data_IF_994066122670
#
_entry.id   IF_994066122670
#
_cell.length_a   1.000
_cell.length_b   1.000
_cell.length_c   1.000
_cell.angle_alpha   90.00
_cell.angle_beta   90.00
_cell.angle_gamma   90.00
#
_symmetry.space_group_name_H-M   'P 1'
#
loop_
_entity.id
_entity.type
_entity.pdbx_description
1 polymer ?
#
# COMPACT_ATOMS: atom_id res chain seq x y z
N UNK A 1 23.28 0.81 -5.06
CA UNK A 1 22.05 0.04 -4.60
C UNK A 1 21.51 -0.90 -5.09
N UNK A 2 22.07 -2.79 -4.99
CA UNK A 2 21.72 -3.66 -5.30
C UNK A 2 20.89 -3.99 -4.25
N UNK A 3 19.26 -3.91 -4.86
CA UNK A 3 18.00 -4.72 -4.14
C UNK A 3 18.06 -5.70 -4.62
N UNK A 4 18.53 -7.17 -3.88
CA UNK A 4 18.33 -8.36 -4.36
C UNK A 4 17.33 -8.86 -4.09
N UNK A 5 16.39 -9.06 -5.24
CA UNK A 5 14.78 -9.11 -5.20
C UNK A 5 13.58 -8.46 -5.60
N UNK A 6 13.65 -6.89 -5.93
CA UNK A 6 12.62 -6.55 -6.59
C UNK A 6 13.24 -6.06 -7.80
N UNK A 7 12.09 -6.10 -9.28
CA UNK A 7 12.57 -5.77 -10.24
C UNK A 7 11.67 -4.55 -10.40
N UNK A 8 12.62 -3.60 -11.41
CA UNK A 8 11.25 -2.94 -11.96
C UNK A 8 10.92 -2.71 -13.64
N UNK A 9 9.52 -2.82 -13.54
CA UNK A 9 8.98 -3.43 -15.13
C UNK A 9 8.59 -1.95 -15.40
N UNK A 10 9.34 -1.51 -16.62
CA UNK A 10 8.87 -0.24 -17.19
C UNK A 10 7.93 -0.60 -18.56
N UNK A 11 7.50 0.67 -19.31
CA UNK A 11 7.11 0.17 -20.61
C UNK A 11 7.03 1.19 -21.11
N UNK A 12 7.09 1.11 -22.33
CA UNK A 12 8.12 1.60 -23.85
C UNK A 12 6.92 1.78 -24.62
N UNK A 13 6.22 3.14 -24.89
CA UNK A 13 4.93 3.46 -25.99
C UNK A 13 5.37 3.62 -27.23
N UNK A 14 6.73 4.45 -27.47
CA UNK A 14 7.85 4.90 -28.73
C UNK A 14 8.67 3.98 -29.24
N UNK A 15 8.46 3.93 -30.41
CA UNK A 15 9.55 3.28 -30.99
C UNK A 15 11.21 4.27 -31.12
N UNK A 16 10.47 5.55 -31.40
CA UNK A 16 11.80 6.42 -30.91
C UNK A 16 12.57 6.59 -29.91
N UNK A 17 12.06 6.38 -28.46
CA UNK A 17 12.52 5.36 -27.24
C UNK A 17 13.37 4.22 -27.14
N UNK A 18 12.75 3.64 -27.59
CA UNK A 18 13.70 1.95 -28.49
C UNK A 18 14.71 2.32 -28.79
N UNK A 19 14.79 3.04 -29.80
CA UNK A 19 15.77 3.44 -31.33
C UNK A 19 17.48 3.88 -30.34
N UNK A 20 17.17 5.10 -29.53
CA UNK A 20 17.92 6.09 -29.12
C UNK A 20 19.45 6.40 -30.23
N UNK A 21 18.94 5.98 -30.98
CA UNK A 21 20.17 6.48 -32.25
C UNK A 21 19.27 6.84 -33.23
N UNK A 22 19.73 7.90 -33.79
CA UNK A 22 19.43 8.90 -35.30
C UNK A 22 18.80 8.04 -35.90
N UNK A 23 18.60 6.72 -36.20
CA UNK A 23 18.34 5.76 -37.40
C UNK A 23 17.18 6.59 -38.29
N UNK A 24 17.31 6.23 -39.75
CA UNK A 24 16.25 6.84 -40.33
C UNK A 24 15.02 6.37 -39.52
N UNK A 25 13.72 7.16 -40.25
CA UNK A 25 12.13 6.72 -39.55
C UNK A 25 11.97 5.53 -39.67
N UNK A 26 11.80 4.52 -41.43
CA UNK A 26 11.85 4.05 -41.27
C UNK A 26 12.55 2.85 -41.14
N UNK A 27 13.88 2.55 -40.57
CA UNK A 27 14.72 1.69 -39.94
C UNK A 27 14.19 1.32 -38.75
N UNK A 28 13.73 2.96 -37.87
CA UNK A 28 13.40 3.02 -36.45
C UNK A 28 12.23 2.14 -36.39
N UNK A 29 11.43 2.21 -37.28
CA UNK A 29 9.78 1.35 -37.62
C UNK A 29 10.19 -0.35 -38.12
N UNK A 30 11.55 -0.55 -38.55
CA UNK A 30 11.35 -2.05 -38.79
C UNK A 30 12.00 -2.27 -37.63
N UNK A 31 12.66 -1.79 -36.95
CA UNK A 31 13.64 -2.46 -35.57
C UNK A 31 12.49 -2.44 -34.52
N UNK A 32 11.06 -1.42 -34.44
CA UNK A 32 10.25 -1.76 -33.29
C UNK A 32 8.97 -2.91 -33.92
N UNK A 33 8.96 -3.04 -35.16
CA UNK A 33 8.53 -3.85 -35.87
C UNK A 33 8.68 -5.59 -35.43
N UNK A 34 9.89 -5.61 -35.31
CA UNK A 34 10.78 -6.76 -34.97
C UNK A 34 10.69 -7.27 -34.08
N UNK A 35 11.28 -6.23 -32.91
CA UNK A 35 10.94 -5.76 -31.59
C UNK A 35 9.40 -6.62 -30.79
N UNK A 36 8.48 -5.87 -31.23
CA UNK A 36 7.53 -6.32 -31.00
C UNK A 36 6.71 -7.99 -31.00
N UNK A 37 7.35 -8.39 -32.54
CA UNK A 37 6.66 -9.46 -33.47
C UNK A 37 7.78 -10.89 -32.40
N UNK A 38 8.72 -10.51 -32.15
CA UNK A 38 9.74 -11.38 -31.18
C UNK A 38 9.51 -11.44 -29.72
N UNK A 39 8.54 -10.50 -29.27
CA UNK A 39 8.14 -10.17 -27.46
C UNK A 39 9.71 -9.73 -27.02
N UNK A 40 10.11 -8.56 -27.48
CA UNK A 40 11.49 -8.32 -26.84
C UNK A 40 11.59 -7.56 -25.13
N UNK A 41 12.08 -7.92 -24.62
CA UNK A 41 12.43 -7.49 -23.48
C UNK A 41 14.19 -6.53 -23.39
N UNK A 42 14.45 -5.57 -22.68
CA UNK A 42 15.46 -4.92 -22.35
C UNK A 42 15.81 -5.05 -21.28
N UNK A 43 16.51 -5.64 -21.08
CA UNK A 43 17.26 -5.81 -19.52
C UNK A 43 18.60 -4.45 -19.29
N UNK A 44 18.25 -3.70 -18.30
CA UNK A 44 19.51 -2.82 -17.66
C UNK A 44 19.62 -2.82 -15.84
N UNK A 45 20.19 -3.64 -15.34
CA UNK A 45 20.73 -3.67 -14.15
C UNK A 45 19.16 -4.64 -13.80
N UNK A 46 18.41 -3.52 -12.79
CA UNK A 46 17.80 -4.31 -12.17
C UNK A 46 16.14 -4.28 -13.27
N UNK A 47 16.46 -3.65 -14.07
CA UNK A 47 15.17 -2.91 -14.48
C UNK A 47 14.83 -3.83 -16.08
N UNK A 48 13.14 -4.16 -16.61
CA UNK A 48 12.93 -4.88 -17.57
C UNK A 48 12.26 -3.68 -18.28
N UNK A 49 12.24 -3.29 -19.64
CA UNK A 49 11.11 -2.41 -20.27
C UNK A 49 10.54 -3.41 -21.05
N UNK A 50 9.66 -3.44 -21.05
CA UNK A 50 8.16 -3.83 -22.08
C UNK A 50 8.46 -3.13 -23.13
N UNK A 51 8.34 -3.51 -24.23
CA UNK A 51 8.39 -2.23 -25.61
C UNK A 51 7.39 -3.03 -25.96
N UNK A 52 5.80 -2.16 -25.89
CA UNK A 52 4.49 -2.51 -26.58
C UNK A 52 3.90 -1.55 -27.96
N UNK A 53 3.09 -1.95 -28.74
CA UNK A 53 2.53 -0.85 -29.59
C UNK A 53 1.16 0.31 -29.15
N UNK A 54 1.62 0.96 -30.05
CA UNK A 54 1.13 2.30 -29.52
C UNK A 54 -0.82 1.96 -28.83
N UNK A 55 -1.30 0.83 -29.33
CA UNK A 55 -2.67 0.29 -29.25
C UNK A 55 -2.78 0.12 -27.29
N UNK A 56 -1.76 -0.46 -26.24
CA UNK A 56 -1.93 -0.39 -25.61
C UNK A 56 -1.45 -2.28 -25.23
N UNK A 57 -1.28 -3.15 -26.59
CA UNK A 57 -1.72 -4.45 -26.58
C UNK A 57 -0.47 -4.85 -26.57
N UNK A 58 -0.20 -5.41 -24.99
CA UNK A 58 0.94 -6.27 -24.46
C UNK A 58 0.66 -7.73 -25.25
N UNK A 59 1.82 -8.18 -25.96
CA UNK A 59 1.56 -9.74 -26.81
C UNK A 59 1.78 -10.55 -25.69
N UNK A 60 1.00 -11.86 -25.51
CA UNK A 60 1.57 -12.90 -25.14
C UNK A 60 3.04 -13.63 -24.58
N UNK A 61 3.74 -13.38 -26.01
CA UNK A 61 4.89 -13.89 -26.24
C UNK A 61 5.46 -13.15 -24.96
N UNK A 62 5.53 -11.36 -24.97
CA UNK A 62 6.45 -10.55 -24.10
C UNK A 62 5.96 -11.24 -22.63
N UNK A 63 5.11 -11.51 -22.51
CA UNK A 63 4.62 -12.08 -21.24
C UNK A 63 4.83 -12.72 -20.65
N UNK A 64 5.10 -14.14 -21.33
CA UNK A 64 6.00 -15.21 -21.02
C UNK A 64 7.41 -15.06 -21.38
N UNK A 65 7.76 -14.41 -21.84
CA UNK A 65 8.83 -13.80 -22.11
C UNK A 65 9.73 -13.38 -20.89
N UNK A 66 8.84 -12.17 -20.22
CA UNK A 66 9.22 -11.55 -18.81
C UNK A 66 8.75 -13.22 -17.79
N UNK A 67 8.21 -13.28 -17.73
CA UNK A 67 7.57 -14.39 -16.84
C UNK A 67 8.67 -15.48 -17.02
N UNK A 68 9.57 -16.10 -18.03
CA UNK A 68 10.72 -16.80 -17.98
C UNK A 68 12.14 -16.02 -16.73
N UNK A 69 12.07 -14.87 -17.34
CA UNK A 69 12.99 -13.86 -16.92
C UNK A 69 12.76 -13.84 -15.60
N UNK A 70 11.91 -13.47 -15.01
CA UNK A 70 11.34 -13.14 -13.40
C UNK A 70 11.63 -14.69 -12.72
N UNK A 71 11.18 -15.70 -13.34
CA UNK A 71 11.20 -17.14 -12.72
C UNK A 71 12.92 -17.19 -12.54
N UNK A 72 13.81 -17.15 -13.80
CA UNK A 72 15.49 -17.40 -13.94
C UNK A 72 16.06 -16.25 -12.91
N UNK A 73 15.55 -15.73 -12.79
CA UNK A 73 15.67 -14.87 -11.14
C UNK A 73 15.52 -14.55 -10.19
N UNK A 74 14.60 -15.50 -9.80
CA UNK A 74 13.60 -15.83 -8.53
C UNK A 74 12.71 -14.57 -8.06
N UNK A 75 12.51 -14.04 -8.92
CA UNK A 75 11.73 -12.95 -8.36
C UNK A 75 10.41 -12.96 -8.20
N UNK A 76 10.18 -12.39 -6.78
CA UNK A 76 8.70 -12.40 -6.57
C UNK A 76 7.75 -11.18 -6.20
N UNK A 77 8.67 -10.32 -6.36
CA UNK A 77 7.88 -8.82 -6.18
C UNK A 77 8.50 -7.70 -7.02
N UNK A 78 7.34 -7.18 -7.96
CA UNK A 78 7.82 -6.14 -8.53
C UNK A 78 7.18 -4.87 -8.62
N UNK A 79 8.12 -3.41 -8.87
CA UNK A 79 7.16 -2.40 -9.53
C UNK A 79 6.87 -2.19 -10.61
N UNK A 80 5.95 -1.77 -11.06
CA UNK A 80 5.87 -1.49 -12.27
C UNK A 80 5.31 -0.15 -12.43
N UNK A 81 5.54 0.56 -13.77
CA UNK A 81 5.45 1.65 -14.21
C UNK A 81 3.85 1.94 -14.07
N UNK A 82 3.33 3.35 -13.69
CA UNK A 82 1.83 3.54 -13.79
C UNK A 82 1.14 3.22 -15.21
N UNK A 83 1.54 2.88 -15.79
CA UNK A 83 0.90 2.56 -17.59
C UNK A 83 0.50 1.20 -17.33
N UNK A 84 1.17 0.16 -17.24
CA UNK A 84 1.10 -1.04 -16.95
C UNK A 84 0.20 -1.62 -15.77
N UNK A 85 0.40 -0.73 -14.67
CA UNK A 85 -0.74 -0.69 -13.50
C UNK A 85 -1.73 -0.42 -13.75
N UNK A 86 -2.59 0.18 -15.01
CA UNK A 86 -3.81 0.85 -15.47
C UNK A 86 -3.99 -0.19 -16.77
N UNK A 87 -3.21 -1.35 -17.03
CA UNK A 87 -3.52 -2.31 -17.98
C UNK A 87 -3.78 -3.65 -17.01
N UNK A 88 -5.56 -3.74 -16.98
CA UNK A 88 -6.16 -4.93 -16.73
C UNK A 88 -5.59 -6.22 -16.64
N UNK A 89 -5.58 -6.58 -18.08
CA UNK A 89 -4.73 -8.05 -18.78
C UNK A 89 -3.44 -8.76 -18.06
N UNK A 90 -2.68 -7.06 -17.96
CA UNK A 90 -1.32 -7.12 -17.44
C UNK A 90 -1.56 -7.42 -15.57
N UNK A 91 -2.36 -6.88 -15.06
CA UNK A 91 -2.60 -6.96 -14.08
C UNK A 91 -2.56 -8.39 -13.20
N UNK A 92 -3.90 -8.66 -14.14
CA UNK A 92 -4.18 -10.05 -13.98
C UNK A 92 -3.45 -11.09 -14.08
N UNK A 93 -2.81 -10.73 -15.52
CA UNK A 93 -2.22 -12.25 -15.75
C UNK A 93 -1.00 -12.09 -14.88
N UNK A 94 -0.33 -10.64 -14.23
CA UNK A 94 1.13 -10.69 -12.98
C UNK A 94 0.04 -11.72 -11.70
N UNK A 95 -0.85 -11.48 -11.34
CA UNK A 95 -1.45 -11.66 -10.09
C UNK A 95 -1.65 -13.44 -10.27
N UNK A 96 -1.92 -14.06 -11.63
CA UNK A 96 -1.72 -15.18 -11.75
C UNK A 96 -0.79 -16.15 -11.24
N UNK A 97 0.03 -15.52 -12.09
CA UNK A 97 1.43 -15.73 -11.28
C UNK A 97 2.21 -15.60 -10.24
N UNK A 98 1.82 -15.34 -9.07
CA UNK A 98 1.63 -15.31 -7.86
C UNK A 98 2.76 -14.10 -7.11
N UNK A 99 3.02 -13.03 -8.27
CA UNK A 99 4.20 -12.04 -8.30
C UNK A 99 3.43 -10.80 -7.75
N UNK A 100 4.44 -10.77 -6.47
CA UNK A 100 3.72 -9.24 -5.79
C UNK A 100 3.71 -8.26 -6.88
N UNK A 101 2.60 -7.28 -6.47
CA UNK A 101 3.29 -5.79 -7.37
C UNK A 101 3.21 -5.25 -5.96
N UNK A 102 3.67 -3.98 -5.55
CA UNK A 102 4.48 -3.11 -5.30
C UNK A 102 3.50 -1.98 -5.72
N UNK A 103 2.59 -1.26 -4.54
CA UNK A 103 1.56 -0.82 -5.52
C UNK A 103 0.96 0.62 -3.92
N UNK A 104 2.08 0.74 -3.41
CA UNK A 104 1.87 1.46 -1.73
C UNK A 104 0.89 0.70 -0.64
N UNK A 105 0.79 -0.05 -0.99
CA UNK A 105 -0.25 -0.71 0.37
C UNK A 105 0.58 -1.11 1.18
N UNK A 106 1.44 -1.64 0.69
CA UNK A 106 2.80 -2.38 1.78
C UNK A 106 2.93 -1.28 2.97
N UNK A 107 3.44 0.10 1.90
CA UNK A 107 3.95 1.10 2.93
C UNK A 107 2.66 1.52 4.10
N UNK A 108 1.44 1.53 3.31
CA UNK A 108 0.38 2.22 4.03
C UNK A 108 0.30 1.13 5.03
N UNK A 109 0.22 0.09 5.47
CA UNK A 109 -0.17 -1.09 6.21
C UNK A 109 0.74 -0.33 7.36
N UNK A 110 2.30 0.62 7.48
CA UNK A 110 3.25 0.88 8.34
C UNK A 110 2.42 2.34 9.30
N UNK A 111 1.54 3.16 8.35
CA UNK A 111 0.99 4.48 8.54
C UNK A 111 0.04 4.60 9.72
N UNK A 112 -1.01 3.27 9.92
CA UNK A 112 -1.94 3.64 11.12
C UNK A 112 -2.07 4.52 12.50
N UNK A 113 -0.44 4.40 12.75
CA UNK A 113 -0.31 5.48 14.14
C UNK A 113 -0.20 7.30 13.63
N UNK A 114 0.53 7.09 12.22
CA UNK A 114 0.32 8.11 11.86
C UNK A 114 -0.84 8.71 11.13
N UNK A 115 -1.79 7.96 10.81
CA UNK A 115 -2.98 8.44 10.32
C UNK A 115 -3.62 9.00 11.25
N UNK A 116 -3.44 8.36 12.82
CA UNK A 116 -4.10 8.11 14.07
C UNK A 116 -3.99 9.92 14.28
N UNK A 117 -2.55 10.02 14.68
CA UNK A 117 -2.16 11.44 15.12
C UNK A 117 -2.69 12.54 14.22
N UNK A 118 -2.76 12.13 12.72
CA UNK A 118 -3.00 13.25 11.88
C UNK A 118 -4.46 13.60 11.48
N UNK A 119 -5.43 12.37 12.22
CA UNK A 119 -7.02 12.53 12.24
C UNK A 119 -7.02 13.74 13.67
N UNK A 120 -6.32 12.86 14.72
CA UNK A 120 -6.32 13.74 15.67
C UNK A 120 -6.43 15.16 15.87
N UNK A 121 -5.02 15.54 15.10
CA UNK A 121 -4.37 17.14 14.25
C UNK A 121 -5.99 18.02 14.09
N UNK A 122 -6.40 17.20 12.68
CA UNK A 122 -7.23 17.59 11.73
C UNK A 122 -8.49 17.75 12.71
N UNK A 123 -9.18 16.80 13.48
CA UNK A 123 -10.37 17.16 14.42
C UNK A 123 -10.41 18.09 15.40
N UNK A 124 -8.88 18.39 16.23
CA UNK A 124 -8.59 19.48 17.21
C UNK A 124 -8.83 18.56 18.35
N UNK A 125 -8.32 17.33 18.55
CA UNK A 125 -9.18 17.01 19.91
C UNK A 125 -7.60 16.37 20.06
N UNK A 126 -7.85 16.12 21.71
CA UNK A 126 -6.51 15.28 22.37
C UNK A 126 -6.62 13.40 22.12
N UNK A 127 -5.43 13.60 21.97
CA UNK A 127 -5.74 11.38 21.30
C UNK A 127 -5.94 10.96 22.37
N UNK A 128 -5.81 11.22 23.96
CA UNK A 128 -6.53 11.30 25.39
C UNK A 128 -7.68 10.89 24.69
N UNK A 129 -8.45 11.62 24.29
CA UNK A 129 -9.93 11.44 24.66
C UNK A 129 -10.47 10.92 23.60
N UNK A 130 -9.73 9.64 22.31
CA UNK A 130 -10.22 9.30 21.42
C UNK A 130 -10.82 7.52 21.80
N UNK A 131 -11.71 7.20 21.50
CA UNK A 131 -11.94 5.37 21.52
C UNK A 131 -11.88 4.94 19.84
N UNK A 132 -10.65 4.01 19.83
CA UNK A 132 -10.09 3.43 18.65
C UNK A 132 -10.60 1.79 18.97
N UNK A 133 -11.07 1.43 17.66
CA UNK A 133 -11.13 -0.04 17.54
C UNK A 133 -10.42 -0.58 16.70
N UNK A 134 -9.88 -1.55 16.79
CA UNK A 134 -8.53 -2.42 16.01
C UNK A 134 -9.64 -3.58 14.98
N UNK A 135 -10.14 -3.81 13.67
CA UNK A 135 -10.24 -5.03 13.33
C UNK A 135 -9.72 -5.70 12.99
N UNK A 136 -9.21 -7.33 13.59
CA UNK A 136 -8.34 -7.81 13.45
C UNK A 136 -8.17 -9.55 13.75
N UNK A 137 -8.32 -10.68 13.07
CA UNK A 137 -8.43 -11.76 13.44
C UNK A 137 -7.20 -12.10 13.47
N UNK A 138 -6.01 -11.73 12.64
CA UNK A 138 -4.32 -12.70 13.16
C UNK A 138 -3.82 -11.86 13.47
N UNK A 139 -3.47 -11.92 14.60
CA UNK A 139 -2.15 -11.34 15.14
C UNK A 139 -1.02 -11.51 14.50
N UNK A 140 0.02 -10.16 14.05
CA UNK A 140 1.15 -9.95 13.13
C UNK A 140 1.60 -9.17 14.21
N UNK A 141 3.18 -9.35 14.05
CA UNK A 141 3.72 -8.26 14.58
C UNK A 141 3.43 -6.24 14.47
N UNK A 142 3.28 -6.41 13.07
CA UNK A 142 2.46 -5.03 12.65
C UNK A 142 1.36 -4.62 13.33
N UNK A 143 0.47 -5.80 13.34
CA UNK A 143 -0.53 -5.15 14.25
C UNK A 143 -0.54 -5.20 15.91
N UNK A 144 0.23 -5.64 16.39
CA UNK A 144 1.06 -6.10 17.79
C UNK A 144 1.56 -5.16 18.01
N UNK A 145 2.65 -4.02 17.14
CA UNK A 145 3.25 -2.90 17.54
C UNK A 145 2.04 -1.51 17.14
N UNK A 146 1.12 -1.79 16.47
CA UNK A 146 0.36 -1.10 16.67
C UNK A 146 -0.59 -1.10 17.19
N UNK A 147 -0.82 -1.72 17.94
CA UNK A 147 -1.42 -1.75 19.35
C UNK A 147 -0.98 -1.18 20.71
N UNK A 148 0.12 -1.72 20.59
CA UNK A 148 1.01 -0.73 21.65
C UNK A 148 1.02 0.53 21.78
N UNK A 149 1.22 1.31 20.32
CA UNK A 149 1.12 2.81 20.16
C UNK A 149 -0.18 3.45 20.45
N UNK A 150 -1.35 2.46 20.29
CA UNK A 150 -2.74 2.95 20.34
C UNK A 150 -2.92 3.46 22.03
N UNK A 151 -2.22 1.91 22.38
CA UNK A 151 -3.04 1.92 23.54
C UNK A 151 -2.60 2.89 24.62
N UNK A 152 -1.48 2.97 24.13
CA UNK A 152 -0.68 4.49 24.84
C UNK A 152 -1.26 5.57 24.66
N UNK A 153 -2.11 6.16 24.05
CA UNK A 153 -2.23 7.74 23.97
C UNK A 153 -3.67 7.71 23.65
N UNK A 154 -4.64 6.53 22.86
CA UNK A 154 -5.89 6.98 23.38
C UNK A 154 -6.55 6.56 24.54
N UNK A 155 -7.85 6.84 24.45
CA UNK A 155 -8.96 6.98 25.50
C UNK A 155 -8.99 5.40 26.07
N UNK A 156 -9.70 4.52 25.09
CA UNK A 156 -10.09 3.42 25.26
C UNK A 156 -9.37 2.40 23.87
N UNK A 157 -8.95 1.31 23.92
CA UNK A 157 -8.32 0.51 22.26
C UNK A 157 -9.32 -0.56 22.92
N UNK A 158 -10.08 -0.98 21.70
CA UNK A 158 -11.03 -2.08 21.62
C UNK A 158 -10.53 -3.16 20.52
N UNK A 159 -9.83 -4.14 20.94
CA UNK A 159 -9.73 -5.20 19.51
C UNK A 159 -11.40 -6.07 19.45
N UNK A 160 -11.29 -6.08 18.03
CA UNK A 160 -12.70 -6.96 17.52
C UNK A 160 -12.20 -8.18 17.24
N UNK A 161 -12.34 -9.27 17.50
CA UNK A 161 -11.54 -10.86 16.29
C UNK A 161 -12.29 -11.60 16.76
N UNK A 162 -12.28 -12.75 16.13
CA UNK A 162 -13.00 -13.85 15.99
C UNK A 162 -12.70 -14.80 16.86
N UNK A 163 -10.87 -14.70 17.00
CA UNK A 163 -9.91 -15.49 17.77
C UNK A 163 -9.23 -14.49 19.09
N UNK A 164 -10.42 -14.26 20.12
CA UNK A 164 -10.16 -13.92 21.38
C UNK A 164 -8.80 -14.66 21.92
N UNK A 165 -8.62 -15.69 21.75
CA UNK A 165 -7.44 -16.61 22.33
C UNK A 165 -5.98 -15.75 22.06
N UNK A 166 -6.03 -15.55 20.55
CA UNK A 166 -4.94 -15.47 19.69
C UNK A 166 -4.44 -13.72 20.62
N UNK A 167 -5.53 -13.17 21.04
CA UNK A 167 -5.07 -11.94 21.86
C UNK A 167 -4.59 -11.66 23.10
N UNK A 168 -4.75 -12.66 23.97
CA UNK A 168 -4.44 -13.42 25.19
C UNK A 168 -2.94 -12.95 25.60
N UNK A 169 -1.80 -13.25 24.65
CA UNK A 169 -0.92 -12.99 25.23
C UNK A 169 -0.43 -11.34 24.99
N UNK A 170 -1.05 -11.30 24.11
CA UNK A 170 -0.97 -9.24 23.51
C UNK A 170 -1.88 -8.37 24.99
N UNK A 171 -2.59 -8.89 25.29
CA UNK A 171 -3.39 -8.47 26.40
C UNK A 171 -2.72 -8.48 28.05
N UNK A 172 -2.18 -9.63 28.17
CA UNK A 172 -1.23 -9.86 29.42
C UNK A 172 -0.71 -8.91 29.34
N UNK A 173 0.81 -8.89 28.34
CA UNK A 173 1.62 -8.03 28.11
C UNK A 173 1.18 -6.43 28.19
N UNK A 174 0.60 -6.39 27.17
CA UNK A 174 -0.28 -4.49 27.66
C UNK A 174 -0.20 -4.52 29.43
N UNK A 175 -1.02 -5.03 30.03
CA UNK A 175 -1.27 -5.28 31.76
C UNK A 175 0.26 -5.23 32.47
N UNK A 176 0.58 -6.09 32.05
CA UNK A 176 2.37 -6.58 32.75
C UNK A 176 2.82 -5.65 32.88
N UNK A 177 3.71 -5.42 31.54
CA UNK A 177 4.64 -4.18 31.17
C UNK A 177 4.04 -2.85 30.99
N UNK A 178 2.43 -2.27 30.65
CA UNK A 178 2.33 -0.71 30.77
C UNK A 178 1.50 -1.03 31.87
N UNK A 179 0.75 -1.52 32.39
CA UNK A 179 -0.27 -1.37 33.27
C UNK A 179 -1.29 -0.71 32.11
N UNK A 180 -1.85 -0.95 31.41
CA UNK A 180 -2.97 -0.71 30.32
C UNK A 180 -3.78 -1.61 29.85
N UNK A 181 -4.96 -1.62 30.14
CA UNK A 181 -6.09 -2.22 29.65
C UNK A 181 -6.37 -2.03 28.48
N UNK A 182 -6.46 -3.43 27.83
CA UNK A 182 -7.30 -3.43 26.46
C UNK A 182 -8.54 -4.51 26.19
N UNK A 183 -9.24 -4.06 25.74
CA UNK A 183 -11.05 -4.98 25.52
C UNK A 183 -10.83 -5.61 24.15
N UNK A 184 -10.71 -6.92 24.34
CA UNK A 184 -10.42 -7.74 23.16
C UNK A 184 -12.51 -8.18 23.28
N UNK A 185 -12.64 -8.63 21.70
CA UNK A 185 -13.89 -8.96 21.97
C UNK A 185 -14.39 -9.70 20.65
N UNK A 186 -15.59 -10.86 20.93
CA UNK A 186 -16.47 -10.94 19.56
C UNK A 186 -17.31 -9.90 18.70
N UNK A 187 -17.64 -9.48 19.79
CA UNK A 187 -18.90 -8.72 19.87
C UNK A 187 -18.83 -7.23 18.56
N UNK A 188 -19.38 -8.47 17.53
CA UNK A 188 -19.03 -6.84 16.14
C UNK A 188 -19.99 -5.65 16.16
N UNK A 189 -21.61 -6.25 16.92
CA UNK A 189 -22.24 -5.40 17.15
C UNK A 189 -22.39 -3.89 17.76
N UNK A 190 -21.45 -4.62 19.09
CA UNK A 190 -21.61 -3.43 20.14
C UNK A 190 -19.88 -2.54 20.18
N UNK A 191 -19.04 -3.27 19.85
CA UNK A 191 -17.34 -3.02 20.13
C UNK A 191 -17.46 -1.48 19.50
N UNK A 192 -17.80 -1.14 18.10
CA UNK A 192 -17.46 -0.53 17.43
C UNK A 192 -18.37 1.08 17.70
N UNK A 193 -19.62 0.31 18.21
CA UNK A 193 -20.55 1.76 18.85
C UNK A 193 -20.01 3.21 18.82
N UNK A 194 -19.21 3.21 19.52
CA UNK A 194 -18.52 4.41 20.56
C UNK A 194 -17.43 5.16 19.82
N UNK A 195 -16.67 3.98 18.72
CA UNK A 195 -15.06 4.43 18.31
C UNK A 195 -15.41 5.37 17.47
N UNK A 196 -14.04 6.52 17.41
CA UNK A 196 -14.00 7.82 16.84
C UNK A 196 -13.11 6.87 15.81
N UNK A 197 -12.65 6.19 15.97
CA UNK A 197 -11.36 5.49 15.12
C UNK A 197 -11.51 4.13 14.85
N UNK A 198 -11.50 3.70 13.60
CA UNK A 198 -11.77 2.38 13.18
C UNK A 198 -10.44 1.64 12.13
N UNK A 199 -9.84 1.31 12.50
CA UNK A 199 -8.79 0.49 11.77
C UNK A 199 -8.80 -1.14 11.73
N UNK A 200 -9.31 -0.98 10.23
CA UNK A 200 -9.45 -2.86 9.72
C UNK A 200 -8.40 -2.55 8.79
N UNK A 201 -7.92 -3.92 9.82
CA UNK A 201 -6.64 -4.52 9.28
C UNK A 201 -6.37 -6.12 8.23
N UNK A 202 -7.70 -6.80 8.85
CA UNK A 202 -7.66 -8.07 7.65
C UNK A 202 -9.21 -8.15 7.90
N UNK A 203 -10.46 -7.77 8.30
CA UNK A 203 -11.62 -7.87 8.32
C UNK A 203 -12.46 -8.04 6.85
N UNK A 204 -12.81 -9.05 6.59
CA UNK A 204 -13.76 -9.03 5.05
C UNK A 204 -14.81 -7.53 5.04
N UNK A 205 -15.61 -8.06 3.74
CA UNK A 205 -17.32 -6.95 3.75
C UNK A 205 -18.10 -7.90 4.42
N UNK A 206 -18.05 -9.07 4.57
CA UNK A 206 -18.73 -9.71 5.54
C UNK A 206 -19.24 -9.54 6.85
N UNK A 207 -17.74 -9.57 7.12
CA UNK A 207 -17.74 -9.13 8.71
C UNK A 207 -17.80 -7.75 8.97
N UNK A 208 -17.03 -7.19 8.54
CA UNK A 208 -17.14 -5.66 8.55
C UNK A 208 -19.00 -5.11 7.72
N UNK A 209 -20.17 -5.71 7.27
CA UNK A 209 -21.19 -5.13 7.46
C UNK A 209 -21.75 -5.88 8.98
N UNK A 210 -21.08 -6.69 9.99
CA UNK A 210 -21.83 -7.12 11.27
C UNK A 210 -21.39 -5.94 12.11
N UNK A 211 -20.19 -5.38 11.90
CA UNK A 211 -20.20 -4.50 12.53
C UNK A 211 -20.67 -2.73 12.54
N UNK A 212 -21.32 -2.71 14.01
CA UNK A 212 -22.31 -1.82 14.06
C UNK A 212 -21.23 -0.36 14.11
N UNK A 213 -21.11 0.49 13.09
CA UNK A 213 -20.18 1.88 13.41
C UNK A 213 -20.51 2.77 13.33
N UNK A 214 -20.06 3.85 14.18
CA UNK A 214 -20.59 5.25 14.49
C UNK A 214 -20.48 6.22 13.19
N UNK A 215 -21.75 6.81 12.93
CA UNK A 215 -21.37 7.84 11.81
C UNK A 215 -20.78 8.70 11.81
N UNK A 216 -20.00 8.91 12.87
CA UNK A 216 -19.23 10.01 12.71
C UNK A 216 -17.40 9.27 13.06
N UNK A 217 -17.46 7.51 12.84
CA UNK A 217 -16.29 7.20 13.15
C UNK A 217 -15.70 7.44 11.63
N UNK A 218 -14.43 7.61 11.46
CA UNK A 218 -13.07 6.90 10.82
C UNK A 218 -12.89 5.75 10.38
N UNK A 219 -13.33 5.16 9.49
CA UNK A 219 -12.53 4.31 9.44
C UNK A 219 -11.46 4.23 8.19
N UNK A 220 -10.43 3.45 8.87
CA UNK A 220 -9.80 3.26 7.95
C UNK A 220 -9.29 1.79 7.40
N UNK A 221 -9.00 1.58 5.97
CA UNK A 221 -9.40 0.67 5.94
C UNK A 221 -8.00 0.17 5.35
N UNK A 222 -7.13 -1.06 5.50
CA UNK A 222 -5.71 -1.64 5.31
C UNK A 222 -6.20 -2.25 4.33
N UNK A 223 -6.66 -3.62 4.80
CA UNK A 223 -7.20 -4.29 3.22
C UNK A 223 -7.35 -4.40 2.00
N UNK A 224 -7.32 -4.73 1.26
CA UNK A 224 -7.34 -4.77 0.17
C UNK A 224 -8.89 -4.15 -0.61
N UNK A 225 -9.44 -4.60 0.02
CA UNK A 225 -11.38 -4.79 -0.19
C UNK A 225 -11.46 -3.76 0.28
N UNK A 226 -12.71 -3.11 -1.32
CA UNK A 226 -13.13 -1.91 -0.97
C UNK A 226 -14.67 -2.22 -0.41
N UNK A 227 -14.39 -1.61 1.03
CA UNK A 227 -15.86 -0.98 1.73
C UNK A 227 -16.40 0.21 1.70
N UNK A 228 -17.84 0.02 0.87
CA UNK A 228 -18.90 1.64 0.54
C UNK A 228 -19.24 1.73 2.39
N UNK A 229 -19.54 2.80 2.89
CA UNK A 229 -20.31 3.15 3.91
C UNK A 229 -20.74 3.86 2.93
N UNK A 230 -22.51 3.80 3.48
CA UNK A 230 -23.42 4.90 3.52
C UNK A 230 -23.06 6.22 3.97
N UNK A 231 -22.30 6.57 5.32
CA UNK A 231 -22.46 7.60 6.34
C UNK A 231 -20.67 7.50 6.74
N UNK A 232 -20.08 8.72 6.97
CA UNK A 232 -19.17 8.72 7.60
C UNK A 232 -17.78 8.74 6.61
N UNK A 233 -16.60 8.81 7.14
CA UNK A 233 -15.09 8.60 6.27
C UNK A 233 -14.65 7.39 6.74
N UNK A 234 -13.94 7.26 5.40
CA UNK A 234 -13.86 5.75 5.07
C UNK A 234 -12.01 6.29 3.83
N UNK A 235 -11.36 5.76 5.17
CA UNK A 235 -10.12 6.04 4.73
C UNK A 235 -9.45 5.09 3.77
N UNK A 236 -9.25 5.29 2.61
CA UNK A 236 -8.64 3.74 1.82
C UNK A 236 -7.05 4.16 1.20
N UNK A 237 -6.65 5.06 1.01
CA UNK A 237 -5.54 5.23 1.14
C UNK A 237 -4.45 6.87 1.67
N UNK A 238 -3.28 7.15 1.46
CA UNK A 238 -2.79 8.13 2.05
C UNK A 238 -1.79 8.93 0.92
N UNK A 239 -2.05 9.71 0.86
CA UNK A 239 -0.72 10.56 -0.14
C UNK A 239 0.06 10.85 0.96
N UNK A 240 1.64 11.07 0.81
CA UNK A 240 3.00 11.02 1.39
C UNK A 240 3.43 12.32 0.96
N UNK A 241 4.31 13.14 1.28
CA UNK A 241 5.05 14.00 1.76
C UNK A 241 6.49 13.05 1.63
N UNK A 242 7.09 12.57 0.64
CA UNK A 242 8.33 12.05 0.33
C UNK A 242 9.73 12.92 0.83
N UNK A 243 11.02 12.56 1.20
CA UNK A 243 11.66 13.05 0.74
C UNK A 243 12.47 13.86 -0.47
N UNK A 244 12.69 14.63 -0.70
CA UNK A 244 12.83 15.64 -1.97
C UNK A 244 14.31 14.39 -3.12
N UNK A 245 15.34 13.84 -2.35
CA UNK A 245 16.11 12.71 -2.88
C UNK A 245 15.48 11.65 -3.86
N UNK A 246 14.06 11.13 -3.55
CA UNK A 246 13.34 10.46 -4.05
C UNK A 246 12.08 11.08 -5.03
N UNK A 247 11.85 12.16 -5.61
CA UNK A 247 11.33 13.10 -6.51
C UNK A 247 12.72 13.39 -7.67
N UNK A 248 14.21 13.92 -6.95
CA UNK A 248 14.62 13.25 -8.10
C UNK A 248 15.03 12.23 -8.72
N UNK A 249 14.86 11.07 -7.79
CA UNK A 249 14.65 9.43 -9.05
C UNK A 249 14.03 9.40 -9.17
N UNK A 250 12.33 9.94 -9.08
CA UNK A 250 11.26 9.37 -10.18
C UNK A 250 11.51 10.45 -11.28
N UNK A 251 12.39 11.83 -10.86
CA UNK A 251 12.11 12.61 -12.33
C UNK A 251 12.67 11.29 -14.03
N UNK A 252 14.22 10.81 -12.90
CA UNK A 252 14.62 9.89 -14.12
C UNK A 252 14.12 8.71 -14.65
N UNK A 253 13.03 8.41 -13.74
CA UNK A 253 12.27 7.28 -13.88
C UNK A 253 10.93 7.64 -14.00
N UNK A 254 10.33 8.43 -15.18
CA UNK A 254 9.37 9.09 -14.83
C UNK A 254 8.42 8.31 -15.61
N UNK A 255 7.99 7.54 -15.64
CA UNK A 255 6.78 6.56 -15.38
C UNK A 255 6.23 5.90 -14.27
N UNK A 256 7.58 5.86 -13.42
CA UNK A 256 6.57 5.39 -12.09
C UNK A 256 6.73 6.22 -10.87
N UNK A 257 5.64 6.43 -10.37
CA UNK A 257 5.18 6.84 -8.84
C UNK A 257 6.26 6.89 -7.79
N UNK A 258 6.62 8.22 -7.48
CA UNK A 258 7.99 8.33 -6.20
C UNK A 258 7.26 7.59 -5.12
N UNK A 259 5.80 7.19 -4.37
CA UNK A 259 5.50 6.73 -3.54
C UNK A 259 6.05 5.61 -3.70
N UNK A 260 5.91 4.78 -4.80
CA UNK A 260 5.53 3.02 -5.15
C UNK A 260 7.56 2.97 -4.96
N UNK A 261 8.29 4.25 -5.82
CA UNK A 261 9.72 3.88 -5.63
C UNK A 261 10.26 3.98 -4.15
N UNK A 262 9.91 4.84 -3.25
CA UNK A 262 9.99 5.14 -1.91
C UNK A 262 9.76 3.58 -0.94
N UNK A 263 8.81 3.30 -1.75
CA UNK A 263 8.25 1.65 -0.73
C UNK A 263 9.14 0.58 -1.20
N UNK A 264 9.84 0.40 -2.62
CA UNK A 264 10.44 -0.37 -3.08
C UNK A 264 11.80 -0.19 -2.40
N UNK A 265 12.54 0.92 -2.07
CA UNK A 265 13.75 0.92 -0.94
C UNK A 265 13.23 0.64 0.53
N UNK A 266 11.92 0.73 1.10
CA UNK A 266 11.71 0.30 2.44
C UNK A 266 11.46 -1.35 2.07
N UNK A 267 11.27 -2.17 1.16
CA UNK A 267 10.53 -3.01 1.33
C UNK A 267 11.50 -4.05 1.75
N UNK A 268 12.00 -4.08 2.04
CA UNK A 268 13.41 -5.40 2.36
C UNK A 268 13.43 -5.14 4.29
N UNK A 269 13.52 -4.07 5.05
CA UNK A 269 13.75 -3.61 5.67
C UNK A 269 12.47 -4.38 6.94
N UNK A 270 12.35 -5.65 6.50
CA UNK A 270 11.53 -6.57 7.08
C UNK A 270 11.08 -6.27 8.66
N UNK A 271 11.86 -5.29 9.61
CA UNK A 271 11.03 -5.14 10.95
C UNK A 271 10.38 -3.69 11.18
N UNK A 272 8.89 -4.11 11.48
CA UNK A 272 8.19 -2.71 11.89
C UNK A 272 8.94 -1.35 12.64
N UNK A 273 9.53 -1.90 13.62
CA UNK A 273 10.76 -0.99 13.75
C UNK A 273 11.47 -0.28 13.04
N UNK A 274 12.29 -0.92 12.19
CA UNK A 274 13.18 -0.27 11.01
C UNK A 274 12.22 0.34 10.42
N UNK A 275 11.45 0.14 9.35
CA UNK A 275 10.63 0.73 8.88
C UNK A 275 9.95 2.45 9.39
N UNK A 276 9.63 2.26 10.80
CA UNK A 276 9.00 3.31 10.98
C UNK A 276 9.95 4.23 11.52
N UNK A 277 11.69 3.95 12.27
CA UNK A 277 12.70 4.55 12.28
C UNK A 277 13.22 5.68 11.05
N UNK A 278 12.87 4.55 10.01
CA UNK A 278 13.68 5.62 8.46
C UNK A 278 12.08 6.13 8.29
N UNK A 279 10.51 5.94 8.59
CA UNK A 279 9.88 7.19 7.78
C UNK A 279 10.22 8.34 9.00
N UNK A 280 10.35 8.19 10.39
CA UNK A 280 10.82 9.10 11.20
C UNK A 280 11.90 10.32 10.33
N UNK A 281 12.94 9.64 10.24
CA UNK A 281 14.35 10.20 9.65
C UNK A 281 14.15 10.86 9.03
N UNK A 282 13.37 10.43 7.80
CA UNK A 282 13.35 10.47 6.23
C UNK A 282 12.03 11.72 6.37
N UNK A 283 11.55 12.25 7.38
CA UNK A 283 10.61 13.03 7.48
C UNK A 283 9.01 12.96 6.87
N UNK A 284 9.18 11.73 6.42
CA UNK A 284 7.37 11.28 5.92
C UNK A 284 6.64 11.51 6.77
N UNK A 285 5.58 12.28 5.74
CA UNK A 285 4.43 12.92 6.58
C UNK A 285 3.05 12.81 5.31
N UNK A 286 2.06 12.53 6.33
CA UNK A 286 0.98 12.37 5.31
C UNK A 286 0.34 13.48 4.59
N UNK A 287 0.46 13.67 3.77
CA UNK A 287 -0.06 15.40 2.68
C UNK A 287 -1.63 15.48 2.87
N UNK A 288 -2.73 14.06 2.36
CA UNK A 288 -3.66 14.10 2.21
C UNK A 288 -3.90 12.72 1.98
N UNK A 289 -5.65 12.38 2.89
CA UNK A 289 -5.84 10.94 2.59
C UNK A 289 -7.15 11.05 1.62
N UNK A 290 -6.81 9.88 1.36
CA UNK A 290 -7.73 8.99 0.52
C UNK A 290 -8.77 8.28 0.42
N UNK A 291 -9.65 8.77 0.21
CA UNK A 291 -11.18 7.86 0.53
C UNK A 291 -11.46 7.10 -0.62
N UNK A 292 -12.99 6.47 -0.75
CA UNK A 292 -13.39 5.72 -1.94
C UNK A 292 -13.66 6.59 -3.35
N UNK A 293 -14.06 7.89 -2.88
CA UNK A 293 -14.18 8.87 -4.02
C UNK A 293 -13.40 10.20 -4.57
N UNK A 294 -12.19 9.58 -3.88
CA UNK A 294 -10.77 10.33 -4.31
C UNK A 294 -10.47 10.78 -2.77
N UNK A 295 -9.65 12.14 -3.06
CA UNK A 295 -9.19 13.18 -2.18
C UNK A 295 -10.42 13.50 -0.77
N UNK A 296 -9.70 13.32 0.37
CA UNK A 296 -10.99 13.24 1.26
C UNK A 296 -10.63 14.93 1.70
N UNK A 297 -11.58 16.30 2.20
CA UNK A 297 -11.59 17.25 2.71
C UNK A 297 -11.50 17.43 4.14
N UNK A 298 -10.65 18.69 4.29
CA UNK A 298 -10.82 18.54 6.65
C UNK A 298 -11.70 18.47 6.74
N UNK A 299 -13.01 18.99 5.67
CA UNK A 299 -14.75 19.57 6.47
C UNK A 299 -15.38 18.12 6.35
N UNK A 300 -14.76 17.13 6.08
CA UNK A 300 -15.65 15.92 6.48
C UNK A 300 -15.31 15.56 7.25
N UNK A 301 -14.07 15.72 7.95
CA UNK A 301 -13.46 15.21 9.06
C UNK A 301 -14.30 16.02 10.62
N UNK A 302 -15.37 16.70 10.06
CA UNK A 302 -16.47 17.61 11.21
C UNK A 302 -17.51 17.71 11.40
N UNK A 303 -17.65 16.09 10.43
CA UNK A 303 -19.37 16.35 10.38
C UNK A 303 -19.93 15.20 11.18
#
# INVERSE_FOLDING_TARGET
>A
MENKGVVYIDYLNSYVEVTKRKLPKWLSWCVYKLCNYFGFIKKNDNFFTLIAEENDVINEKMLNNLYEKLFEFDIKTVVCAELLLKNERFVKWIREKKIEILDGRWLFRFLPYDIFNKIAYIKNVKKSDLEVSILVNKPTELTNQNVVEFAKECKILNIITDDVLAFRVLEKKMLDEYGIIINVSTNKEKSCVRSDLIFNFDFNQKDLKKCKMNNKAVLVQLDKEKFIRNEGVTITFVKLKIPYKYGEIAKVYRHFNEEILYESFLYYKTSYKNVRKILKRDGVNIRYFIGNNGKIEFNEFRM
#
